data_IF_576348382805
#
_entry.id   IF_576348382805
#
_cell.length_a   1.000
_cell.length_b   1.000
_cell.length_c   1.000
_cell.angle_alpha   90.00
_cell.angle_beta   90.00
_cell.angle_gamma   90.00
#
_symmetry.space_group_name_H-M   'P 1'
#
loop_
_entity.id
_entity.type
_entity.pdbx_description
1 polymer ?
#
# COMPACT_ATOMS: atom_id res chain seq x y z
N UNK A 1 9.03 -1.32 16.05
CA UNK A 1 8.42 -1.45 14.85
C UNK A 1 9.69 -1.52 13.79
N UNK A 2 9.98 -2.38 13.49
CA UNK A 2 10.81 -3.05 12.22
C UNK A 2 11.03 -2.20 11.41
N UNK A 3 12.35 -1.61 10.87
CA UNK A 3 12.77 -1.33 9.79
C UNK A 3 11.71 -1.42 8.61
N UNK A 4 11.49 -2.58 8.27
CA UNK A 4 10.32 -2.58 7.23
C UNK A 4 9.19 -2.00 7.44
N UNK A 5 8.23 -1.98 8.73
CA UNK A 5 6.93 -1.49 8.55
C UNK A 5 7.10 -0.16 8.65
N UNK A 6 8.13 1.10 9.15
CA UNK A 6 8.47 2.43 8.75
C UNK A 6 8.76 2.67 7.20
N UNK A 7 9.43 1.62 6.17
CA UNK A 7 9.45 1.78 4.72
C UNK A 7 8.30 1.66 4.25
N UNK A 8 7.45 0.33 4.72
CA UNK A 8 5.81 -0.02 4.10
C UNK A 8 5.05 1.36 4.31
N UNK A 9 5.48 2.45 5.89
CA UNK A 9 4.57 3.36 5.67
C UNK A 9 4.67 4.76 5.05
N UNK A 10 6.19 4.67 5.15
CA UNK A 10 6.65 5.56 3.98
C UNK A 10 5.77 5.51 2.40
N UNK A 11 6.02 4.20 1.95
CA UNK A 11 5.71 3.91 0.64
C UNK A 11 3.69 4.13 0.54
N UNK A 12 3.24 3.83 1.43
CA UNK A 12 1.64 4.31 1.52
C UNK A 12 1.85 5.74 1.47
N UNK A 13 2.38 6.43 2.16
CA UNK A 13 2.32 7.75 2.16
C UNK A 13 2.71 8.50 0.95
N UNK A 14 3.82 7.84 0.51
CA UNK A 14 4.20 8.39 -1.15
C UNK A 14 2.98 8.35 -2.02
N UNK A 15 2.38 7.30 -2.12
CA UNK A 15 1.04 6.76 -3.02
C UNK A 15 0.16 7.52 -2.56
N UNK A 16 0.10 7.73 -1.81
CA UNK A 16 -1.12 8.48 -0.94
C UNK A 16 -0.65 10.01 -1.50
N UNK A 17 0.18 11.05 -1.47
CA UNK A 17 0.44 11.76 -1.75
C UNK A 17 0.54 11.87 -4.13
N UNK A 18 0.92 10.83 -4.26
CA UNK A 18 0.18 10.31 -5.69
C UNK A 18 -0.93 10.51 -5.94
N UNK A 19 -1.82 9.92 -5.45
CA UNK A 19 -2.99 10.01 -5.50
C UNK A 19 -3.63 11.14 -5.04
N UNK A 20 -3.00 11.99 -4.60
CA UNK A 20 -3.89 13.36 -3.62
C UNK A 20 -3.87 14.43 -5.16
N UNK A 21 -3.24 13.94 -5.96
CA UNK A 21 -3.24 15.09 -7.14
C UNK A 21 -4.17 14.34 -8.19
N UNK A 22 -5.03 13.67 -8.01
CA UNK A 22 -6.17 13.23 -8.78
C UNK A 22 -7.54 14.28 -9.01
N UNK A 23 -9.02 14.37 -9.32
CA UNK A 23 -9.88 14.62 -8.63
C UNK A 23 -10.47 13.90 -8.01
N UNK A 24 -11.42 14.10 -7.10
CA UNK A 24 -11.81 13.30 -5.83
C UNK A 24 -12.49 11.89 -6.33
N UNK A 25 -13.00 11.95 -6.97
CA UNK A 25 -13.73 10.99 -7.84
C UNK A 25 -12.40 9.63 -8.84
N UNK A 26 -11.17 10.09 -9.13
CA UNK A 26 -10.29 9.63 -9.90
C UNK A 26 -9.47 9.01 -8.43
N UNK A 27 -9.35 9.83 -7.62
CA UNK A 27 -8.78 9.16 -6.00
C UNK A 27 -9.74 8.15 -5.39
N UNK A 28 -10.36 8.39 -5.20
CA UNK A 28 -11.35 6.91 -4.60
C UNK A 28 -11.46 5.64 -5.25
N UNK A 29 -11.57 5.45 -6.80
CA UNK A 29 -10.85 4.58 -7.69
C UNK A 29 -9.48 4.31 -7.83
N UNK A 30 -8.65 5.25 -7.72
CA UNK A 30 -7.44 4.44 -7.86
C UNK A 30 -7.02 4.27 -6.26
N UNK A 31 -7.38 4.23 -5.21
CA UNK A 31 -7.00 3.79 -3.74
C UNK A 31 -6.58 2.36 -3.87
N UNK A 32 -7.62 1.51 -4.43
CA UNK A 32 -7.24 -0.23 -4.62
C UNK A 32 -6.26 -0.57 -5.40
N UNK A 33 -5.50 0.28 -6.59
CA UNK A 33 -4.75 0.59 -7.43
C UNK A 33 -3.51 0.39 -6.49
N UNK A 34 -3.55 1.78 -6.12
CA UNK A 34 -2.42 2.36 -5.39
C UNK A 34 -1.94 1.31 -4.31
N UNK A 35 -2.62 0.55 -3.51
CA UNK A 35 -2.63 -0.46 -2.40
C UNK A 35 -1.70 -1.05 -3.07
N UNK A 36 -1.87 -1.65 -4.09
CA UNK A 36 -1.02 -2.91 -5.13
C UNK A 36 0.68 -2.72 -4.87
N UNK A 37 0.88 -1.35 -4.79
CA UNK A 37 2.72 -1.00 -3.92
C UNK A 37 2.89 -1.70 -2.97
N UNK A 38 2.64 -1.20 -2.18
CA UNK A 38 2.80 -1.42 -0.96
C UNK A 38 2.70 -2.75 -0.32
N UNK A 39 1.35 -3.47 -0.65
CA UNK A 39 0.94 -4.65 -0.19
C UNK A 39 2.25 -5.33 -0.91
N UNK A 40 2.75 -5.41 -1.93
CA UNK A 40 3.94 -6.04 -2.81
C UNK A 40 5.00 -5.93 -2.04
N UNK A 41 4.87 -4.92 -1.71
CA UNK A 41 6.64 -4.41 -0.36
C UNK A 41 6.25 -5.86 0.64
N UNK A 42 5.32 -5.27 1.52
CA UNK A 42 5.37 -5.72 2.25
C UNK A 42 5.51 -7.59 2.24
N UNK A 43 4.37 -7.89 1.33
CA UNK A 43 4.38 -9.57 1.03
C UNK A 43 5.73 -9.76 0.50
N UNK A 44 6.80 -9.03 -0.50
CA UNK A 44 7.90 -9.31 -0.96
C UNK A 44 8.86 -9.57 0.09
N UNK A 45 8.68 -8.57 1.44
CA UNK A 45 9.61 -8.87 2.43
C UNK A 45 9.77 -10.09 3.55
N UNK A 46 8.53 -11.15 3.27
CA UNK A 46 7.79 -12.08 4.44
C UNK A 46 7.97 -13.48 3.24
N UNK A 47 7.94 -13.15 1.71
CA UNK A 47 7.95 -14.42 1.07
C UNK A 47 9.33 -14.31 -0.34
N UNK A 48 9.67 -13.28 -0.36
CA UNK A 48 10.79 -12.88 -1.42
C UNK A 48 10.32 -12.22 -2.08
N UNK A 49 11.38 -11.46 -3.54
CA UNK A 49 10.60 -10.78 -4.09
C UNK A 49 10.02 -11.30 -5.53
N UNK A 50 10.20 -12.76 -5.75
CA UNK A 50 9.56 -13.28 -6.61
C UNK A 50 8.66 -14.27 -5.93
N UNK A 51 7.97 -13.38 -5.17
CA UNK A 51 6.24 -14.28 -4.21
C UNK A 51 5.58 -14.53 -5.30
N UNK A 52 5.15 -13.32 -6.47
CA UNK A 52 4.31 -13.03 -7.61
C UNK A 52 4.60 -14.01 -8.75
N UNK A 53 5.85 -14.82 -9.09
CA UNK A 53 5.66 -16.45 -9.78
C UNK A 53 4.74 -17.57 -9.16
N UNK A 54 5.31 -17.34 -8.44
CA UNK A 54 4.68 -18.68 -7.01
C UNK A 54 3.23 -18.16 -6.20
N UNK A 55 2.44 -17.29 -6.63
CA UNK A 55 1.45 -16.84 -6.35
C UNK A 55 -0.17 -17.49 -5.89
N UNK A 56 -0.32 -18.39 -7.59
CA UNK A 56 -1.14 -19.48 -7.57
C UNK A 56 -0.45 -20.77 -6.78
N UNK A 57 0.87 -21.24 -6.47
CA UNK A 57 1.16 -22.29 -5.62
C UNK A 57 0.82 -22.66 -4.46
N UNK A 58 -0.12 -23.13 -4.32
CA UNK A 58 -0.64 -23.62 -2.97
C UNK A 58 0.94 -24.16 -2.27
N UNK A 59 1.37 -24.59 -2.73
CA UNK A 59 3.05 -25.27 -2.01
C UNK A 59 4.05 -24.32 -1.78
N UNK A 60 3.97 -22.99 -2.37
CA UNK A 60 4.94 -22.09 -2.26
C UNK A 60 4.43 -20.93 -0.86
N UNK A 61 5.12 -21.81 0.68
CA UNK A 61 5.06 -21.08 1.62
C UNK A 61 6.14 -19.80 1.92
N UNK A 62 5.53 -19.28 2.40
CA UNK A 62 6.66 -17.95 2.88
C UNK A 62 7.45 -18.02 4.16
N UNK A 63 8.12 -16.98 5.11
CA UNK A 63 8.81 -17.67 6.42
C UNK A 63 8.01 -17.56 7.56
N UNK A 64 6.36 -16.79 7.00
CA UNK A 64 5.62 -16.32 8.04
C UNK A 64 4.64 -18.27 8.08
N UNK A 65 4.86 -19.24 7.19
CA UNK A 65 4.31 -20.21 7.30
C UNK A 65 2.94 -20.20 6.39
N UNK A 66 2.57 -18.97 5.80
CA UNK A 66 0.91 -19.07 5.04
C UNK A 66 1.65 -18.88 3.71
N UNK A 67 0.62 -19.20 2.88
CA UNK A 67 1.04 -19.31 1.34
C UNK A 67 0.98 -17.83 0.83
N UNK A 68 1.76 -17.51 -0.32
CA UNK A 68 1.92 -16.15 -0.73
C UNK A 68 0.47 -15.43 -1.18
N UNK A 69 -0.39 -15.94 -1.78
CA UNK A 69 -2.04 -15.36 -1.78
C UNK A 69 -2.35 -15.07 -0.59
N UNK A 70 -2.32 -15.83 0.46
CA UNK A 70 -2.48 -15.14 2.23
C UNK A 70 -2.20 -14.28 2.60
N UNK A 71 -0.50 -13.52 2.51
CA UNK A 71 -0.20 -13.04 2.90
C UNK A 71 -0.01 -11.98 2.09
N UNK A 72 -0.42 -11.88 0.68
CA UNK A 72 -0.81 -10.80 -0.25
C UNK A 72 -2.10 -10.17 0.08
N UNK A 73 -3.37 -10.79 0.48
CA UNK A 73 -4.88 -10.66 0.88
C UNK A 73 -4.53 -9.69 2.04
N UNK A 74 -4.05 -10.11 2.81
CA UNK A 74 -3.81 -9.74 4.87
C UNK A 74 -2.70 -8.10 4.36
N UNK A 75 -2.01 -7.95 3.40
CA UNK A 75 -1.09 -7.28 2.77
C UNK A 75 -1.54 -5.85 2.87
N UNK A 76 -2.41 -6.35 1.51
CA UNK A 76 -3.42 -5.55 1.07
C UNK A 76 -4.67 -5.05 1.66
N UNK A 77 -5.68 -5.82 2.23
CA UNK A 77 -6.59 -4.98 3.38
C UNK A 77 -5.70 -4.16 4.53
N UNK A 78 -4.59 -4.47 5.29
CA UNK A 78 -3.77 -3.83 6.07
C UNK A 78 -3.40 -2.27 5.30
N UNK A 79 -3.09 -2.30 4.17
CA UNK A 79 -2.27 -1.16 3.62
C UNK A 79 -3.33 -0.09 3.09
N UNK A 80 -5.13 -0.34 3.15
CA UNK A 80 -6.22 0.03 2.68
C UNK A 80 -6.13 1.42 3.86
N UNK A 81 -5.82 1.39 4.98
CA UNK A 81 -5.99 2.90 5.57
C UNK A 81 -5.22 3.61 5.76
N UNK A 82 -3.70 3.02 6.04
CA UNK A 82 -2.84 4.24 5.76
C UNK A 82 -2.48 4.56 4.42
N UNK A 83 -3.24 4.30 3.14
CA UNK A 83 -3.22 4.44 1.74
C UNK A 83 -4.67 5.80 1.40
N UNK A 84 -5.53 5.23 2.17
CA UNK A 84 -6.92 5.94 1.79
C UNK A 84 -6.42 7.54 2.94
N UNK A 85 -6.28 7.34 4.14
CA UNK A 85 -6.01 8.00 5.13
C UNK A 85 -4.64 9.29 4.55
N UNK A 86 -3.52 8.55 3.65
CA UNK A 86 -2.97 9.48 3.75
C UNK A 86 -2.84 10.21 2.45
N UNK A 87 -3.76 9.99 1.47
CA UNK A 87 -4.46 10.49 -0.03
C UNK A 87 -4.96 11.69 0.64
N UNK A 88 -5.65 11.60 1.39
CA UNK A 88 -7.15 12.63 2.09
C UNK A 88 -6.54 13.56 2.34
N UNK A 89 -5.57 13.05 3.76
CA UNK A 89 -5.42 14.33 4.58
C UNK A 89 -4.36 14.55 3.59
N UNK A 90 -2.74 14.62 2.80
CA UNK A 90 -2.36 15.30 2.17
C UNK A 90 -2.71 16.20 1.07
N UNK A 91 -4.59 15.56 0.51
CA UNK A 91 -5.21 16.79 -0.10
C UNK A 91 -5.15 17.98 0.60
N UNK A 92 -6.24 17.56 1.62
CA UNK A 92 -7.03 18.42 2.55
C UNK A 92 -5.55 19.99 3.08
N UNK A 93 -4.37 19.29 3.71
CA UNK A 93 -3.29 20.58 3.38
C UNK A 93 -2.55 20.95 2.47
N UNK A 94 -3.08 20.13 1.26
CA UNK A 94 -2.33 21.50 0.31
C UNK A 94 -3.79 22.21 -0.37
N UNK A 95 -4.84 21.68 -0.23
CA UNK A 95 -5.61 22.76 -0.31
C UNK A 95 -6.36 23.82 0.62
N UNK A 96 -5.83 23.49 2.15
CA UNK A 96 -5.48 24.75 3.26
C UNK A 96 -5.03 25.58 2.90
N UNK A 97 -3.44 25.05 2.53
CA UNK A 97 -2.22 25.88 2.22
C UNK A 97 -2.38 26.93 1.44
N UNK A 98 -3.14 26.31 0.06
CA UNK A 98 -3.83 27.26 -1.92
C UNK A 98 -4.73 28.24 -0.62
N UNK A 99 -5.60 27.96 0.39
CA UNK A 99 -6.59 29.21 0.75
C UNK A 99 -5.81 30.06 1.87
N UNK A 100 -5.07 29.76 2.04
CA UNK A 100 -3.83 30.77 3.25
C UNK A 100 -3.18 31.27 2.39
N UNK A 101 -2.73 31.27 1.48
CA UNK A 101 -1.96 31.84 0.59
C UNK A 101 -2.33 33.08 -0.32
#
# INVERSE_FOLDING_TARGET
MTPFMIFGLIICVAVGGFLSRFPWAKLIALIPVGMLVPSYYATGTVCGPLFFLDLLDAQAMCSNGYPGRQTFASAYVLTLVPVAVSAVLIRLVVRARAKNA
#
